data_IF_184902774941
#
_entry.id   IF_184902774941
#
_cell.length_a   1.000
_cell.length_b   1.000
_cell.length_c   1.000
_cell.angle_alpha   90.00
_cell.angle_beta   90.00
_cell.angle_gamma   90.00
#
_symmetry.space_group_name_H-M   'P 1'
#
loop_
_entity.id
_entity.type
_entity.pdbx_description
1 polymer ?
#
# COMPACT_ATOMS: atom_id res chain seq x y z
N UNK A 1 0.75 9.09 -37.12
CA UNK A 1 -0.65 8.59 -35.64
C UNK A 1 0.83 8.76 -34.75
N UNK A 2 0.46 9.91 -34.04
CA UNK A 2 1.22 10.20 -32.98
C UNK A 2 0.19 10.10 -31.66
N UNK A 3 0.95 8.91 -30.66
CA UNK A 3 0.37 8.83 -29.16
C UNK A 3 0.27 10.03 -28.21
N UNK A 4 -0.47 11.03 -28.74
CA UNK A 4 -0.21 11.95 -27.51
C UNK A 4 -0.26 11.65 -25.82
N UNK A 5 1.02 10.98 -25.72
CA UNK A 5 0.85 11.30 -24.19
C UNK A 5 -0.04 12.53 -23.59
N UNK A 6 -1.27 12.44 -22.90
CA UNK A 6 -1.58 13.24 -22.16
C UNK A 6 -1.13 13.46 -21.15
N UNK A 7 0.62 14.55 -21.31
CA UNK A 7 0.52 14.99 -20.10
C UNK A 7 0.04 15.64 -19.36
N UNK A 8 -0.73 14.82 -18.24
CA UNK A 8 -1.14 15.70 -16.96
C UNK A 8 -0.03 16.60 -16.50
N UNK A 9 -0.08 17.93 -16.75
CA UNK A 9 0.54 19.18 -16.35
C UNK A 9 -0.39 19.04 -15.03
N UNK A 10 -0.06 18.13 -14.02
CA UNK A 10 -0.60 18.53 -12.45
C UNK A 10 0.55 19.46 -11.92
N UNK A 11 0.11 20.44 -11.50
CA UNK A 11 1.12 21.62 -11.03
C UNK A 11 1.53 20.66 -10.04
N UNK A 12 3.20 20.54 -9.88
CA UNK A 12 4.03 19.94 -9.01
C UNK A 12 4.03 20.55 -7.39
N UNK A 13 3.69 22.41 -8.02
CA UNK A 13 3.46 22.99 -6.36
C UNK A 13 2.39 22.52 -5.60
N UNK A 14 0.86 22.31 -6.37
CA UNK A 14 -0.05 21.44 -6.11
C UNK A 14 0.50 20.00 -5.39
N UNK A 15 0.95 19.00 -5.81
CA UNK A 15 1.21 18.49 -5.47
C UNK A 15 2.01 18.23 -4.00
N UNK A 16 3.51 19.16 -4.13
CA UNK A 16 3.97 19.47 -2.98
C UNK A 16 3.29 19.96 -1.80
N UNK A 17 1.89 21.03 -1.93
CA UNK A 17 1.52 21.07 -1.23
C UNK A 17 0.47 20.17 -0.73
N UNK A 18 -0.16 19.23 -1.07
CA UNK A 18 -1.21 18.57 -0.81
C UNK A 18 0.23 17.27 0.18
N UNK A 19 0.86 16.78 -0.70
CA UNK A 19 2.05 15.91 0.47
C UNK A 19 2.48 16.73 1.83
N UNK A 20 2.27 17.83 1.78
CA UNK A 20 3.12 18.91 3.51
C UNK A 20 2.09 18.93 3.54
N UNK A 21 0.78 18.95 3.30
CA UNK A 21 -0.32 18.90 4.14
C UNK A 21 -0.92 17.37 4.95
N UNK A 22 -0.58 16.37 4.08
CA UNK A 22 -0.77 14.82 4.13
C UNK A 22 0.65 14.08 5.22
N UNK A 23 1.54 15.33 5.37
CA UNK A 23 2.66 14.77 6.32
C UNK A 23 2.02 13.94 7.37
N UNK A 24 2.41 12.80 7.92
CA UNK A 24 2.97 11.84 9.08
C UNK A 24 0.95 11.02 8.35
N UNK A 25 0.23 11.20 7.64
CA UNK A 25 -1.13 9.91 6.90
C UNK A 25 -0.24 8.83 6.29
N UNK A 26 -1.06 8.06 6.39
CA UNK A 26 -1.07 6.56 6.07
C UNK A 26 -2.06 7.17 4.08
N UNK A 27 -0.78 6.59 3.23
CA UNK A 27 -1.34 6.83 1.68
C UNK A 27 -1.08 6.12 0.94
N UNK A 28 -1.66 5.96 0.02
CA UNK A 28 -1.52 5.42 -1.02
C UNK A 28 -0.87 6.59 -2.14
N UNK A 29 0.33 5.59 -3.20
CA UNK A 29 1.00 6.41 -4.41
C UNK A 29 0.72 5.51 -4.81
N UNK A 30 0.22 6.70 -6.06
CA UNK A 30 0.56 5.92 -7.70
C UNK A 30 1.02 6.56 -8.74
N UNK A 31 2.36 5.84 -8.52
CA UNK A 31 3.36 6.51 -9.99
C UNK A 31 2.86 6.22 -11.63
N UNK A 32 3.47 6.92 -12.14
CA UNK A 32 2.97 7.20 -13.76
C UNK A 32 3.29 5.95 -14.32
N UNK A 33 4.06 5.07 -14.16
CA UNK A 33 3.78 3.94 -14.77
C UNK A 33 2.80 2.65 -14.05
N UNK A 34 1.96 3.15 -13.52
CA UNK A 34 0.59 2.56 -12.81
C UNK A 34 1.24 1.62 -11.42
N UNK A 35 1.95 1.57 -10.93
CA UNK A 35 2.61 1.16 -9.60
C UNK A 35 2.52 1.97 -8.45
N UNK A 36 1.17 0.99 -7.31
CA UNK A 36 0.82 1.49 -6.32
C UNK A 36 1.51 1.35 -5.19
N UNK A 37 1.66 2.43 -4.21
CA UNK A 37 2.71 2.14 -2.81
C UNK A 37 1.98 2.31 -1.75
N UNK A 38 1.88 2.05 -0.75
CA UNK A 38 1.33 1.75 0.46
C UNK A 38 2.34 2.63 1.61
N UNK A 39 2.38 3.66 2.22
CA UNK A 39 2.90 3.99 3.18
C UNK A 39 2.67 5.42 4.00
N UNK A 40 3.02 5.24 5.04
CA UNK A 40 3.34 6.80 5.71
C UNK A 40 4.40 8.01 5.27
N UNK A 41 3.39 9.07 5.01
CA UNK A 41 4.48 10.54 4.40
C UNK A 41 5.17 11.16 5.51
N UNK A 42 6.40 11.21 5.25
CA UNK A 42 7.07 11.22 6.21
C UNK A 42 7.27 13.27 5.85
N UNK A 43 6.97 13.56 4.68
CA UNK A 43 7.25 14.58 4.23
C UNK A 43 8.17 14.98 2.62
N UNK A 44 8.42 15.52 2.79
CA UNK A 44 9.08 16.78 1.17
C UNK A 44 10.88 16.98 1.74
N UNK A 45 11.73 16.44 0.77
CA UNK A 45 13.05 16.64 0.62
C UNK A 45 12.94 17.30 -0.52
N UNK A 46 13.39 18.71 -1.11
CA UNK A 46 13.13 19.21 -1.92
C UNK A 46 11.97 18.92 -3.27
N UNK A 47 12.32 18.34 -4.19
CA UNK A 47 11.83 17.59 -5.05
C UNK A 47 10.90 16.09 -4.92
N UNK A 48 11.61 15.40 -3.91
CA UNK A 48 11.66 13.67 -3.36
C UNK A 48 10.34 14.14 -2.10
N UNK A 49 9.59 13.05 -2.00
CA UNK A 49 8.86 12.58 -0.97
C UNK A 49 9.41 11.63 -0.50
N UNK A 50 9.81 11.79 0.93
CA UNK A 50 9.95 11.09 1.65
C UNK A 50 9.03 10.07 2.59
N UNK A 51 8.63 8.70 1.75
CA UNK A 51 7.24 8.05 2.50
C UNK A 51 8.07 6.44 2.93
N UNK A 52 7.14 6.38 4.18
CA UNK A 52 7.44 5.21 4.68
C UNK A 52 7.26 3.85 4.22
N UNK A 53 7.69 3.08 3.43
CA UNK A 53 6.97 2.56 2.92
C UNK A 53 6.96 0.84 2.96
N UNK A 54 5.74 0.45 3.32
CA UNK A 54 5.49 -0.80 3.83
C UNK A 54 5.51 -2.10 3.20
N UNK A 55 6.78 -2.31 3.19
CA UNK A 55 7.50 -4.14 2.90
C UNK A 55 6.68 -5.24 3.10
N UNK A 56 6.37 -5.98 2.65
CA UNK A 56 5.80 -7.10 3.19
C UNK A 56 7.11 -8.03 3.47
N UNK A 57 7.42 -8.28 4.44
CA UNK A 57 8.88 -9.01 5.21
C UNK A 57 7.82 -11.07 5.35
N UNK A 58 8.48 -11.58 4.85
CA UNK A 58 8.33 -13.05 5.33
C UNK A 58 9.38 -13.76 6.27
N UNK A 59 9.51 -13.60 7.49
CA UNK A 59 9.88 -14.53 8.04
C UNK A 59 10.16 -15.75 8.03
N UNK A 60 11.14 -16.29 7.26
CA UNK A 60 10.88 -17.91 7.87
C UNK A 60 11.29 -18.25 6.16
N UNK A 61 11.28 -18.02 5.39
CA UNK A 61 11.91 -18.81 4.02
C UNK A 61 13.53 -18.49 3.71
N UNK A 62 14.81 -19.39 4.08
CA UNK A 62 15.39 -19.20 3.11
C UNK A 62 15.12 -19.79 1.54
N UNK A 63 16.10 -18.75 1.29
CA UNK A 63 14.92 -18.57 -0.82
C UNK A 63 14.94 -19.54 -1.44
N UNK A 64 15.14 -21.08 -1.47
CA UNK A 64 14.85 -22.23 -2.50
C UNK A 64 13.51 -22.97 -2.61
N UNK A 65 12.91 -23.11 -1.36
CA UNK A 65 11.70 -24.24 -1.19
C UNK A 65 10.01 -23.46 -1.55
N UNK A 66 10.28 -23.71 -2.66
CA UNK A 66 9.47 -23.66 -3.87
C UNK A 66 8.22 -25.25 -2.99
N UNK A 67 8.15 -25.34 -2.15
CA UNK A 67 7.17 -26.00 -1.78
C UNK A 67 5.45 -26.43 -1.56
N UNK A 68 5.04 -26.29 -2.55
CA UNK A 68 3.03 -26.22 -2.37
C UNK A 68 2.77 -26.94 -1.46
N UNK A 69 3.35 -26.96 -0.13
CA UNK A 69 2.55 -27.88 0.68
C UNK A 69 2.69 -27.20 1.96
N UNK A 70 1.30 -26.87 2.51
CA UNK A 70 0.33 -26.19 2.89
C UNK A 70 0.36 -27.38 4.30
N UNK A 71 1.13 -26.81 5.23
CA UNK A 71 1.00 -27.57 6.65
C UNK A 71 -0.70 -27.23 7.21
N UNK A 72 -1.41 -28.30 6.80
CA UNK A 72 -2.58 -28.39 7.51
C UNK A 72 -2.51 -28.00 9.38
N UNK A 73 -2.30 -27.13 9.82
CA UNK A 73 -2.26 -26.31 10.97
C UNK A 73 -1.79 -25.19 10.91
N UNK A 74 -2.17 -23.76 11.71
CA UNK A 74 -2.05 -22.61 12.65
C UNK A 74 -0.68 -22.28 12.26
N UNK A 75 0.53 -22.44 11.61
CA UNK A 75 1.84 -21.92 10.97
C UNK A 75 1.50 -21.32 9.47
N UNK A 76 1.22 -20.07 9.43
CA UNK A 76 0.81 -19.46 8.04
C UNK A 76 2.26 -18.54 8.44
N UNK A 77 3.24 -18.63 7.15
CA UNK A 77 4.19 -18.12 7.53
C UNK A 77 4.29 -16.30 8.05
N UNK A 78 4.65 -15.79 9.14
CA UNK A 78 4.44 -14.51 9.72
C UNK A 78 4.22 -13.89 8.91
N UNK A 79 3.60 -13.00 8.06
CA UNK A 79 3.77 -11.78 7.22
C UNK A 79 3.69 -10.55 8.29
N UNK A 80 5.33 -10.23 8.44
CA UNK A 80 5.30 -8.66 8.95
C UNK A 80 4.99 -7.17 7.98
N UNK A 81 4.59 -6.39 8.56
CA UNK A 81 4.74 -5.33 7.56
C UNK A 81 6.00 -4.54 8.33
N UNK A 82 7.37 -4.31 7.58
CA UNK A 82 8.13 -4.08 7.57
C UNK A 82 8.19 -2.17 7.05
N UNK A 83 8.05 -0.75 7.57
CA UNK A 83 8.39 0.51 7.10
C UNK A 83 9.65 0.57 6.85
N UNK A 84 9.95 0.78 5.65
CA UNK A 84 11.16 1.26 4.86
C UNK A 84 11.21 2.70 4.34
N UNK A 85 11.70 3.72 4.83
CA UNK A 85 11.89 4.86 4.36
C UNK A 85 12.68 5.10 3.14
N UNK A 86 11.86 5.22 1.96
CA UNK A 86 11.66 5.63 0.54
C UNK A 86 12.45 6.66 0.04
N UNK A 87 13.16 7.64 -0.64
CA UNK A 87 12.39 8.54 -1.78
C UNK A 87 11.90 8.45 -3.15
N UNK A 88 10.97 9.32 -3.38
CA UNK A 88 9.90 9.07 -4.50
C UNK A 88 10.05 10.09 -5.06
N UNK A 89 10.65 10.50 -6.49
CA UNK A 89 10.48 11.73 -7.34
C UNK A 89 8.99 12.18 -7.54
N UNK A 90 8.82 13.82 -7.12
CA UNK A 90 7.57 13.78 -7.49
C UNK A 90 7.09 14.01 -8.79
N UNK A 91 7.84 14.25 -9.53
CA UNK A 91 7.53 13.95 -11.03
C UNK A 91 7.53 12.57 -11.84
N UNK A 92 7.63 11.82 -11.10
CA UNK A 92 7.07 9.92 -11.34
C UNK A 92 5.83 9.38 -10.61
N UNK A 93 5.17 11.03 -10.01
CA UNK A 93 4.12 10.43 -9.12
C UNK A 93 2.91 10.89 -10.37
N UNK A 94 1.80 10.01 -10.36
CA UNK A 94 0.46 10.33 -11.20
C UNK A 94 -0.45 11.06 -9.73
N UNK A 95 -0.95 10.04 -8.33
CA UNK A 95 -1.76 10.45 -7.61
C UNK A 95 -1.35 10.27 -6.35
N UNK A 96 -1.97 10.62 -5.16
CA UNK A 96 -1.84 10.28 -3.98
C UNK A 96 -2.89 10.63 -3.26
N UNK A 97 -3.16 9.07 -2.94
CA UNK A 97 -4.99 8.87 -2.20
C UNK A 97 -4.59 8.65 -0.67
N UNK A 98 -5.29 9.41 0.57
CA UNK A 98 -5.44 8.71 1.57
C UNK A 98 -6.22 7.97 1.87
N UNK A 99 -5.57 6.90 2.81
CA UNK A 99 -6.38 5.59 3.07
C UNK A 99 -7.17 6.16 4.49
N UNK A 100 -8.09 6.25 4.50
CA UNK A 100 -9.58 6.06 5.22
C UNK A 100 -9.49 5.49 6.64
N UNK A 101 -8.89 6.00 7.48
CA UNK A 101 -8.77 5.14 8.99
C UNK A 101 -9.98 5.63 9.40
N UNK A 102 -10.95 5.17 9.82
CA UNK A 102 -10.74 3.29 10.61
C UNK A 102 -10.61 2.54 9.61
N UNK A 103 -10.32 1.72 9.12
CA UNK A 103 -11.12 0.63 7.75
C UNK A 103 -12.32 0.01 8.58
N UNK A 104 -13.61 0.73 8.59
CA UNK A 104 -14.79 0.11 8.42
C UNK A 104 -14.64 -1.03 7.88
N UNK A 105 -14.38 -2.23 8.79
CA UNK A 105 -14.87 -3.62 8.44
C UNK A 105 -16.29 -3.54 8.12
N UNK A 106 -17.20 -3.59 6.62
CA UNK A 106 -18.16 -3.53 6.73
C UNK A 106 -18.82 -4.77 7.57
N UNK A 107 -19.49 -4.32 8.64
CA UNK A 107 -20.56 -5.42 9.43
C UNK A 107 -21.52 -6.33 8.68
N UNK A 108 -20.81 -7.73 8.08
CA UNK A 108 -21.37 -8.04 7.55
C UNK A 108 -22.40 -9.28 8.29
N UNK A 109 -23.82 -9.05 8.48
CA UNK A 109 -24.88 -9.53 9.31
C UNK A 109 -24.55 -11.23 9.14
N UNK A 110 -24.07 -11.65 9.75
CA UNK A 110 -23.25 -13.06 9.33
C UNK A 110 -24.92 -14.11 9.50
N UNK A 111 -25.43 -14.51 8.84
CA UNK A 111 -26.84 -14.72 8.49
C UNK A 111 -27.08 -16.25 8.16
N UNK A 112 -26.26 -17.02 9.54
CA UNK A 112 -26.02 -18.60 9.43
C UNK A 112 -26.22 -19.04 10.71
N UNK A 113 -27.57 -19.52 11.03
CA UNK A 113 -27.88 -20.52 12.19
C UNK A 113 -27.24 -21.78 11.82
N UNK A 114 -26.34 -22.18 12.41
CA UNK A 114 -25.27 -23.66 12.19
C UNK A 114 -26.72 -24.81 12.92
N UNK A 115 -27.27 -25.99 11.50
CA UNK A 115 -28.17 -26.86 11.78
C UNK A 115 -27.27 -27.54 13.61
N UNK A 116 -28.38 -27.53 14.07
CA UNK A 116 -27.68 -28.63 14.72
C UNK A 116 -28.47 -29.89 14.70
N UNK A 117 -27.58 -30.98 14.06
CA UNK A 117 -27.49 -32.19 13.54
C UNK A 117 -27.55 -32.94 15.09
N UNK A 118 -28.17 -33.59 15.49
CA UNK A 118 -28.24 -34.75 16.96
C UNK A 118 -28.48 -35.94 16.15
N UNK A 119 -27.12 -36.99 17.21
CA UNK A 119 -26.89 -37.88 16.86
C UNK A 119 -27.77 -38.89 16.66
#
# INVERSE_FOLDING_TARGET
MSLEVVGCYRDLNSMKEECKEYSSYHAVLTMNDGSTLDGIIEGLADDDIIMLVGEDVIIGGNGDNMTRQQPMGFNRPNRFRRFRRRRFPINRINRLELLRYPYILPLYPYPYPYPYYPY
#
